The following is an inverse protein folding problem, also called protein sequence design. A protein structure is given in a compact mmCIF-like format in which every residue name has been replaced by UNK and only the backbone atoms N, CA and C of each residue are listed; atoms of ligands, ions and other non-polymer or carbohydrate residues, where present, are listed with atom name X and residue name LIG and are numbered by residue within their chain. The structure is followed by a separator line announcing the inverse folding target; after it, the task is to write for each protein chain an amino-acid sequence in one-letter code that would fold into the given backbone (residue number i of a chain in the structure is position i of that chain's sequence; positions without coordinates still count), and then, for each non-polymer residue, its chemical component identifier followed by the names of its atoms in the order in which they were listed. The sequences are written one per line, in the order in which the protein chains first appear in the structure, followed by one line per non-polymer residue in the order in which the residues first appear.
data_IF_380241812350
#
_entry.id   IF_380241812350
#
_cell.length_a   1.000
_cell.length_b   1.000
_cell.length_c   1.000
_cell.angle_alpha   90.00
_cell.angle_beta   90.00
_cell.angle_gamma   90.00
#
_symmetry.space_group_name_H-M   'P 1'
#
loop_
_entity.id
_entity.type
_entity.pdbx_description
1 polymer ?
#
# COMPACT_ATOMS: atom_id res chain seq x y z
N UNK A 1 6.76 -11.74 -10.79
CA UNK A 1 7.62 -11.02 -10.14
C UNK A 1 7.32 -9.63 -9.89
N UNK A 2 6.56 -8.75 -11.03
CA UNK A 2 5.57 -6.83 -10.10
C UNK A 2 4.91 -6.98 -9.37
N UNK A 3 4.16 -8.82 -9.48
CA UNK A 3 2.60 -8.43 -7.92
C UNK A 3 3.73 -8.49 -6.66
N UNK A 4 4.81 -9.71 -6.66
CA UNK A 4 5.34 -9.60 -5.33
C UNK A 4 6.13 -8.38 -4.79
N UNK A 5 6.36 -7.44 -5.63
CA UNK A 5 7.14 -6.14 -5.42
C UNK A 5 6.09 -4.84 -4.72
N UNK A 6 4.70 -4.85 -5.21
CA UNK A 6 3.95 -4.30 -5.23
C UNK A 6 2.73 -4.98 -4.03
N UNK A 7 3.19 -6.26 -3.34
CA UNK A 7 2.85 -6.83 -2.32
C UNK A 7 0.99 -6.95 -2.69
N UNK A 8 0.54 -7.30 -4.09
CA UNK A 8 -1.10 -7.60 -4.73
C UNK A 8 -0.56 -8.90 -4.90
N UNK A 9 -2.22 -9.63 -5.37
CA UNK A 9 -2.05 -10.74 -6.16
C UNK A 9 -2.17 -10.71 -7.63
N UNK A 10 -1.89 -11.65 -8.09
CA UNK A 10 -1.68 -11.99 -10.14
C UNK A 10 -2.86 -11.29 -10.53
N UNK A 11 -4.04 -11.88 -9.94
CA UNK A 11 -5.07 -11.37 -10.65
C UNK A 11 -5.23 -9.50 -10.19
N UNK A 12 -4.64 -9.36 -9.01
CA UNK A 12 -4.71 -7.39 -9.39
C UNK A 12 -3.57 -7.12 -10.49
N UNK A 13 -2.91 -7.75 -10.16
CA UNK A 13 -1.74 -7.81 -11.67
C UNK A 13 -2.07 -7.63 -13.33
N UNK A 14 -2.52 -8.32 -13.39
CA UNK A 14 -3.56 -8.34 -14.31
C UNK A 14 -4.50 -7.94 -14.69
N UNK A 15 -5.00 -7.53 -14.03
CA UNK A 15 -5.98 -5.97 -14.23
C UNK A 15 -5.70 -4.76 -14.32
N UNK A 16 -4.24 -4.28 -13.82
CA UNK A 16 -3.71 -3.20 -14.24
C UNK A 16 -3.17 -3.20 -15.66
N UNK A 17 -2.70 -4.46 -15.86
CA UNK A 17 -2.02 -4.67 -17.16
C UNK A 17 -3.31 -4.24 -18.10
N UNK A 18 -4.49 -4.64 -18.38
CA UNK A 18 -5.46 -4.82 -18.73
C UNK A 18 -6.10 -3.20 -19.25
N UNK A 19 -5.84 -2.41 -18.05
CA UNK A 19 -6.22 -1.25 -18.21
C UNK A 19 -7.76 -1.25 -17.24
N UNK A 20 -7.77 -2.03 -17.16
CA UNK A 20 -9.38 -2.29 -15.86
C UNK A 20 -9.07 -1.63 -15.30
N UNK A 21 -7.97 -1.38 -14.40
CA UNK A 21 -8.11 -0.89 -13.18
C UNK A 21 -6.69 -0.01 -13.11
N UNK A 22 -6.57 1.27 -12.46
CA UNK A 22 -5.43 2.40 -12.46
C UNK A 22 -4.02 1.92 -11.09
N UNK A 23 -3.23 1.97 -11.59
CA UNK A 23 -2.26 2.00 -10.16
C UNK A 23 -2.22 3.07 -9.57
N UNK A 24 -2.31 2.54 -8.03
CA UNK A 24 -2.23 3.15 -6.71
C UNK A 24 -1.06 3.93 -7.05
N UNK A 25 -1.17 5.15 -6.69
CA UNK A 25 0.52 6.28 -6.83
C UNK A 25 1.50 5.58 -6.14
N UNK A 26 0.99 4.55 -4.60
CA UNK A 26 2.30 4.45 -3.63
C UNK A 26 2.79 3.13 -4.23
N UNK A 27 1.77 2.20 -5.22
CA UNK A 27 2.27 0.90 -5.77
C UNK A 27 3.18 0.87 -6.96
N UNK A 28 3.09 2.33 -7.38
CA UNK A 28 3.52 2.36 -8.95
C UNK A 28 4.86 2.94 -8.41
N UNK A 29 5.27 3.68 -7.15
CA UNK A 29 6.13 4.20 -6.68
C UNK A 29 7.35 3.00 -5.84
N UNK A 30 6.86 2.17 -5.69
CA UNK A 30 7.35 0.71 -5.52
C UNK A 30 7.90 0.11 -6.19
N UNK A 31 7.37 0.04 -7.72
CA UNK A 31 8.04 -0.57 -8.82
C UNK A 31 9.01 0.18 -9.42
N UNK A 32 8.29 1.39 -9.28
CA UNK A 32 9.87 2.40 -9.65
C UNK A 32 11.19 2.65 -8.99
N UNK A 33 10.87 2.27 -7.94
CA UNK A 33 12.12 1.98 -6.79
C UNK A 33 12.50 1.06 -7.34
N UNK A 34 12.02 -0.27 -7.46
CA UNK A 34 12.64 -1.22 -7.51
C UNK A 34 13.39 -2.01 -8.83
N UNK A 35 12.66 -1.03 -9.52
CA UNK A 35 12.94 -1.23 -11.00
C UNK A 35 14.44 -0.10 -11.38
N UNK A 36 14.39 1.19 -10.72
CA UNK A 36 15.26 2.05 -10.88
C UNK A 36 14.61 2.77 -12.22
N UNK A 37 13.51 3.35 -12.55
CA UNK A 37 12.72 3.73 -13.64
C UNK A 37 12.38 5.31 -13.16
N UNK A 38 12.23 6.07 -13.63
CA UNK A 38 11.88 7.23 -13.69
C UNK A 38 10.60 7.41 -13.92
N UNK A 39 9.90 7.83 -12.50
CA UNK A 39 8.35 8.13 -12.61
C UNK A 39 7.98 8.91 -13.52
N UNK A 40 8.71 10.28 -13.89
CA UNK A 40 8.55 11.11 -14.97
C UNK A 40 8.64 11.11 -16.86
N UNK A 41 9.39 9.71 -16.96
CA UNK A 41 9.24 9.07 -18.11
C UNK A 41 7.91 8.20 -17.89
N UNK A 42 7.44 7.61 -17.26
CA UNK A 42 6.49 6.80 -17.00
C UNK A 42 5.27 7.61 -17.08
N UNK A 43 5.18 8.84 -16.72
CA UNK A 43 3.55 9.35 -16.29
C UNK A 43 3.67 10.54 -17.01
N UNK A 44 4.71 11.31 -17.21
CA UNK A 44 4.83 12.66 -18.68
C UNK A 44 5.80 12.82 -19.18
N UNK A 45 6.05 11.13 -19.67
CA UNK A 45 6.93 11.30 -20.86
C UNK A 45 7.99 12.12 -21.48
N UNK A 46 8.38 12.02 -19.75
CA UNK A 46 9.66 13.57 -19.75
C UNK A 46 10.86 12.94 -19.20
N UNK A 47 12.32 13.45 -19.57
CA UNK A 47 13.15 12.70 -18.97
C UNK A 47 13.63 11.69 -19.55
N UNK A 48 14.71 10.60 -18.52
CA UNK A 48 15.73 9.41 -18.76
C UNK A 48 14.31 8.53 -18.20
N UNK A 49 14.76 7.05 -19.04
CA UNK A 49 13.88 5.92 -18.71
C UNK A 49 14.41 5.33 -17.12
N UNK A 50 16.15 5.61 -16.94
CA UNK A 50 16.83 5.34 -15.58
C UNK A 50 16.49 6.27 -14.99
N UNK A 51 16.30 6.22 -13.69
CA UNK A 51 15.52 7.36 -12.15
C UNK A 51 16.98 8.08 -11.95
N UNK A 52 17.32 9.14 -12.06
CA UNK A 52 18.17 10.17 -11.21
C UNK A 52 18.50 9.09 -10.40
N UNK A 53 19.72 9.69 -9.39
CA UNK A 53 19.84 9.34 -7.81
C UNK A 53 19.36 9.84 -7.17
N UNK A 54 18.60 11.45 -7.49
CA UNK A 54 18.19 12.18 -6.59
C UNK A 54 16.45 11.95 -6.93
N UNK A 55 15.85 11.06 -8.10
CA UNK A 55 14.56 10.34 -8.15
C UNK A 55 14.79 9.61 -6.65
N UNK A 56 15.59 8.15 -6.98
CA UNK A 56 16.01 7.40 -6.07
C UNK A 56 16.04 7.94 -4.54
N UNK A 57 16.83 8.64 -4.31
CA UNK A 57 16.70 9.79 -3.06
C UNK A 57 15.60 10.23 -2.61
N UNK A 58 14.83 10.60 -3.40
CA UNK A 58 13.17 11.49 -3.28
C UNK A 58 12.65 10.17 -2.81
N UNK A 59 12.11 9.48 -3.62
CA UNK A 59 11.30 8.11 -3.19
C UNK A 59 11.90 7.47 -2.16
N UNK A 60 12.72 6.82 -1.99
CA UNK A 60 13.33 6.43 -0.47
C UNK A 60 13.52 7.99 0.61
N UNK A 61 12.79 8.92 0.21
CA UNK A 61 12.75 9.76 1.83
C UNK A 61 11.11 9.93 2.06
N UNK A 62 10.93 9.47 0.96
CA UNK A 62 8.79 10.01 1.53
C UNK A 62 8.54 8.36 2.35
N UNK A 63 9.48 6.70 2.05
CA UNK A 63 9.25 6.19 3.49
C UNK A 63 9.39 6.38 5.16
N UNK A 64 10.82 7.43 4.61
CA UNK A 64 11.57 8.07 5.89
C UNK A 64 10.07 9.10 6.52
N UNK A 65 9.80 9.87 5.45
CA UNK A 65 8.76 10.89 6.22
C UNK A 65 7.24 10.37 6.52
N UNK A 66 6.87 9.23 5.76
CA UNK A 66 5.88 7.94 6.40
C UNK A 66 6.15 8.06 7.63
N UNK A 67 7.47 7.12 7.99
CA UNK A 67 7.78 6.62 9.48
C UNK A 67 8.29 7.79 10.44
N UNK A 68 8.46 9.09 10.10
CA UNK A 68 8.48 9.73 10.91
C UNK A 68 7.01 10.35 11.24
N UNK A 69 6.16 10.57 10.22
CA UNK A 69 4.91 10.93 10.43
C UNK A 69 4.13 10.23 11.15
N UNK A 70 4.71 8.70 11.21
CA UNK A 70 3.88 7.74 12.18
C UNK A 70 4.43 7.84 13.75
N UNK A 71 5.64 8.37 14.03
CA UNK A 71 6.03 8.77 15.15
C UNK A 71 5.28 9.90 16.05
N UNK A 72 4.72 10.16 14.85
CA UNK A 72 3.69 11.41 15.82
C UNK A 72 2.06 11.01 16.05
N UNK A 73 2.20 9.55 15.87
CA UNK A 73 1.05 8.67 16.32
C UNK A 73 1.35 7.44 17.12
N UNK A 74 1.29 7.49 18.60
CA UNK A 74 1.92 6.25 18.87
C UNK A 74 1.68 5.12 19.07
N UNK A 75 0.21 5.25 18.80
CA UNK A 75 -0.14 3.77 18.76
C UNK A 75 -0.26 2.92 17.58
N UNK A 76 0.25 3.68 16.42
CA UNK A 76 0.19 3.39 15.01
C UNK A 76 1.59 3.08 15.18
N UNK A 77 2.69 3.84 15.44
CA UNK A 77 4.15 3.10 15.65
C UNK A 77 3.82 2.12 16.37
N UNK A 78 3.30 1.70 17.58
CA UNK A 78 3.88 0.73 18.14
C UNK A 78 3.26 -0.71 17.23
N UNK A 79 1.66 -0.29 16.56
CA UNK A 79 1.19 -1.53 16.03
C UNK A 79 2.47 -2.01 14.44
N UNK A 80 3.07 -0.64 13.82
CA UNK A 80 3.91 -1.09 12.79
C UNK A 80 5.42 -1.98 13.73
N UNK A 81 5.81 -1.48 14.56
CA UNK A 81 7.12 -1.51 15.31
C UNK A 81 6.52 -3.67 15.94
N UNK A 82 5.60 -3.57 16.43
CA UNK A 82 5.37 -5.12 16.65
C UNK A 82 5.37 -5.90 15.47
N UNK A 83 4.64 -5.28 14.13
CA UNK A 83 4.25 -6.65 12.60
C UNK A 83 5.60 -6.03 12.25
N UNK A 84 6.90 -5.62 12.81
CA UNK A 84 7.88 -5.62 12.28
C UNK A 84 8.59 -6.35 13.24
N UNK A 85 8.99 -7.07 14.26
CA UNK A 85 9.02 -8.16 14.71
C UNK A 85 8.73 -9.72 14.57
N UNK A 86 7.25 -9.18 13.96
CA UNK A 86 6.73 -10.79 13.41
C UNK A 86 7.43 -11.40 12.19
N UNK A 87 7.22 -12.87 12.30
CA UNK A 87 8.14 -13.70 11.04
C UNK A 87 7.14 -14.16 10.05
N UNK A 88 7.39 -13.95 8.91
CA UNK A 88 6.92 -13.70 7.70
C UNK A 88 5.44 -14.43 7.49
N UNK A 89 5.38 -15.43 7.98
CA UNK A 89 4.32 -17.15 8.34
C UNK A 89 3.24 -16.06 9.31
N UNK A 90 3.59 -15.35 10.53
CA UNK A 90 2.51 -14.27 11.24
C UNK A 90 2.27 -13.22 10.65
N UNK A 91 3.21 -12.18 9.50
CA UNK A 91 2.43 -11.29 8.51
C UNK A 91 1.11 -11.99 7.91
N UNK A 92 1.06 -12.71 7.60
CA UNK A 92 -0.24 -13.47 6.20
C UNK A 92 -1.28 -12.95 6.72
N UNK A 93 -1.77 -13.17 8.24
CA UNK A 93 -3.31 -12.47 8.93
C UNK A 93 -3.76 -11.38 9.00
N UNK A 94 -1.83 -10.83 8.86
CA UNK A 94 -2.35 -9.46 9.03
C UNK A 94 -2.78 -8.60 7.65
N UNK A 95 -1.71 -9.39 6.74
CA UNK A 95 -2.47 -8.74 5.42
C UNK A 95 -3.92 -8.91 4.75
N UNK A 96 -4.51 -9.86 5.24
CA UNK A 96 -5.77 -10.35 5.00
C UNK A 96 -6.63 -9.65 5.60
N UNK A 97 -6.20 -8.99 6.96
CA UNK A 97 -6.97 -7.36 7.83
C UNK A 97 -6.68 -6.35 7.32
N UNK A 98 -5.49 -6.04 6.89
CA UNK A 98 -5.09 -5.00 5.76
C UNK A 98 -6.49 -4.69 4.66
N UNK A 99 -6.21 -5.80 3.79
CA UNK A 99 -7.25 -5.61 2.84
C UNK A 99 -8.58 -5.65 2.74
N UNK A 100 -8.83 -6.44 4.15
CA UNK A 100 -10.30 -5.84 4.87
C UNK A 100 -10.69 -4.69 5.00
N UNK A 101 -9.99 -4.31 5.73
CA UNK A 101 -10.23 -2.45 5.88
C UNK A 101 -9.78 -1.93 4.79
N UNK A 102 -9.37 -1.91 3.95
CA UNK A 102 -9.22 -1.16 2.78
C UNK A 102 -10.13 -1.34 1.54
N UNK A 103 -10.99 -2.29 1.57
CA UNK A 103 -12.07 -2.90 1.72
C UNK A 103 -13.52 -2.06 1.67
N UNK A 104 -13.48 -2.07 3.40
CA UNK A 104 -14.30 -1.55 4.01
C UNK A 104 -14.75 -0.07 4.14
N UNK A 105 -13.02 0.71 3.69
CA UNK A 105 -13.03 1.75 3.12
C UNK A 105 -13.81 2.39 1.77
N UNK A 106 -13.74 1.81 0.90
CA UNK A 106 -14.03 1.50 -0.16
C UNK A 106 -15.74 1.26 -0.63
N UNK A 107 -16.16 0.76 0.21
CA UNK A 107 -17.74 0.94 0.52
C UNK A 107 -18.05 0.56 2.36
N UNK A 108 -18.03 1.88 2.57
CA UNK A 108 -18.75 2.33 4.13
C UNK A 108 -20.07 1.78 3.97
N UNK A 109 -20.42 0.56 4.39
CA UNK A 109 -21.58 -0.28 4.59
C UNK A 109 -21.66 0.36 5.97
N UNK A 110 -22.59 1.31 6.49
CA UNK A 110 -22.56 1.73 7.26
C UNK A 110 -22.29 1.00 8.39
N UNK A 111 -22.23 1.79 9.74
CA UNK A 111 -21.68 0.58 11.11
C UNK A 111 -23.29 0.27 11.36
N UNK A 112 -23.19 -1.04 11.82
CA UNK A 112 -24.22 -1.90 12.08
C UNK A 112 -24.83 -0.96 13.17
N UNK A 113 -26.43 -0.29 12.73
CA UNK A 113 -27.22 0.12 13.70
C UNK A 113 -27.10 -0.67 15.06
N UNK A 114 -27.18 0.17 16.36
CA UNK A 114 -27.27 -0.85 17.67
C UNK A 114 -28.65 -1.01 17.72
N UNK A 115 -29.64 -1.50 16.57
CA UNK A 115 -31.40 -1.52 16.98
C UNK A 115 -31.43 -3.07 16.32
N UNK A 116 -30.38 -3.66 16.30
CA UNK A 116 -30.93 -5.83 16.41
C UNK A 116 -30.41 -6.48 17.54
N UNK A 117 -30.26 -5.83 18.69
CA UNK A 117 -30.12 -6.20 20.05
C UNK A 117 -30.79 -6.33 20.90
N UNK A 118 -32.59 -5.99 20.08
CA UNK A 118 -33.40 -5.86 20.90
C UNK A 118 -34.45 -6.34 20.30
N UNK A 119 -34.22 -7.61 20.00
CA UNK A 119 -35.51 -9.14 19.67
C UNK A 119 -34.81 -9.99 20.15
N UNK A 120 -34.32 -10.11 21.42
CA UNK A 120 -34.80 -11.62 21.78
C UNK A 120 -35.02 -11.20 24.21
N UNK A 121 -36.35 -11.06 23.84
CA UNK A 121 -36.79 -11.19 25.42
C UNK A 121 -37.97 -12.37 25.01
#
# INVERSE_FOLDING_TARGET
MAAKVMGITEAALSMYKKGNREIPPARLDLLMQRFGISKKYILENKGEPIATKQEEFDLSNSDLLFLNSLKARPKLYEIVYDLAQLKDKELKPFQDLFTKLADAKKNPKKPASKADLRLKK
#
